data_IF_694259316372
#
_entry.id   IF_694259316372
#
_cell.length_a   1.000
_cell.length_b   1.000
_cell.length_c   1.000
_cell.angle_alpha   90.00
_cell.angle_beta   90.00
_cell.angle_gamma   90.00
#
_symmetry.space_group_name_H-M   'P 1'
#
loop_
_entity.id
_entity.type
_entity.pdbx_description
1 polymer ?
#
# COMPACT_ATOMS: atom_id res chain seq x y z
N UNK A 1 16.72 -7.01 19.13
CA UNK A 1 15.99 -7.46 18.42
C UNK A 1 14.56 -6.15 18.53
N UNK A 2 14.64 -5.56 16.80
CA UNK A 2 13.86 -4.31 17.19
C UNK A 2 11.98 -4.95 16.82
N UNK A 3 11.30 -3.89 17.88
CA UNK A 3 9.80 -4.38 17.83
C UNK A 3 9.70 -4.80 16.66
N UNK A 4 8.61 -5.51 16.19
CA UNK A 4 8.17 -5.40 14.89
C UNK A 4 6.93 -5.03 14.69
N UNK A 5 7.09 -4.19 13.57
CA UNK A 5 5.99 -2.82 13.39
C UNK A 5 4.48 -3.66 13.75
N UNK A 6 4.00 -3.25 14.41
CA UNK A 6 1.99 -3.36 14.45
C UNK A 6 1.59 -3.48 13.31
N UNK A 7 0.57 -4.51 13.41
CA UNK A 7 -0.48 -4.56 11.52
C UNK A 7 -0.97 -2.72 11.75
N UNK A 8 -1.00 -2.25 12.89
CA UNK A 8 -2.14 -0.97 13.03
C UNK A 8 -0.99 0.33 12.54
N UNK A 9 0.25 -0.36 12.81
CA UNK A 9 1.09 1.10 11.99
C UNK A 9 1.02 0.99 10.52
N UNK A 10 1.70 -0.23 10.46
CA UNK A 10 1.12 -0.66 9.38
C UNK A 10 0.09 -0.41 7.97
N UNK A 11 -1.21 -0.38 8.57
CA UNK A 11 -2.14 -0.23 8.20
C UNK A 11 -2.40 1.55 7.92
N UNK A 12 -2.42 2.35 9.19
CA UNK A 12 -1.92 3.50 9.39
C UNK A 12 -1.14 4.73 8.61
N UNK A 13 0.30 3.91 8.36
CA UNK A 13 1.21 4.09 7.36
C UNK A 13 0.29 4.08 5.46
N UNK A 14 0.13 2.95 5.44
CA UNK A 14 -0.88 2.69 4.22
C UNK A 14 -1.58 3.67 3.68
N UNK A 15 -2.62 3.81 4.47
CA UNK A 15 -3.77 4.86 4.62
C UNK A 15 -3.15 6.24 4.97
N UNK A 16 -2.31 6.90 5.41
CA UNK A 16 -1.64 8.13 5.14
C UNK A 16 -0.91 8.18 3.46
N UNK A 17 -0.36 7.30 3.23
CA UNK A 17 0.06 7.06 1.85
C UNK A 17 -0.90 7.55 1.24
N UNK A 18 -2.16 6.71 1.07
CA UNK A 18 -3.08 6.70 -0.19
C UNK A 18 -4.24 7.50 0.44
N UNK A 19 -3.95 8.70 1.52
CA UNK A 19 -4.77 9.77 1.53
C UNK A 19 -3.73 11.06 1.25
N UNK A 20 -2.34 10.83 1.28
CA UNK A 20 -1.50 12.18 0.70
C UNK A 20 -0.58 11.95 -0.66
N UNK A 21 -0.73 10.83 -1.53
CA UNK A 21 0.06 10.85 -1.94
C UNK A 21 1.41 11.07 -2.29
N UNK A 22 2.08 11.10 -1.02
CA UNK A 22 3.40 11.47 -0.94
C UNK A 22 4.67 11.20 -1.16
N UNK A 23 5.75 11.00 -1.47
CA UNK A 23 6.98 10.42 -1.44
C UNK A 23 7.09 9.43 -0.04
N UNK A 24 7.92 8.01 -0.12
CA UNK A 24 8.09 7.30 1.34
C UNK A 24 9.01 8.33 1.87
N UNK A 25 10.11 9.51 1.74
CA UNK A 25 10.77 10.08 2.05
C UNK A 25 10.23 11.01 3.41
N UNK A 26 8.64 11.74 2.47
CA UNK A 26 8.23 12.46 3.13
C UNK A 26 7.24 11.96 4.60
N UNK A 27 7.17 10.77 3.97
CA UNK A 27 6.02 9.81 4.93
C UNK A 27 6.97 8.91 6.22
N UNK A 28 8.31 8.99 5.50
CA UNK A 28 9.03 8.32 7.02
C UNK A 28 8.91 9.54 8.01
N UNK A 29 9.28 10.65 7.91
CA UNK A 29 9.15 11.78 8.95
C UNK A 29 7.61 11.93 9.29
N UNK A 30 6.26 11.78 8.82
CA UNK A 30 5.27 12.03 9.73
C UNK A 30 4.77 10.20 10.30
N UNK A 31 5.43 9.10 9.52
CA UNK A 31 5.35 7.89 10.37
C UNK A 31 6.27 7.10 11.34
N UNK A 32 7.31 7.69 11.36
CA UNK A 32 8.58 7.41 11.98
C UNK A 32 9.18 5.90 11.64
N UNK A 33 8.87 5.40 10.03
CA UNK A 33 9.17 4.47 9.98
C UNK A 33 10.19 4.49 8.91
N UNK A 34 11.11 4.18 8.72
CA UNK A 34 12.12 4.05 7.38
C UNK A 34 11.78 3.69 6.24
N UNK A 35 12.01 4.32 5.40
CA UNK A 35 11.81 4.52 4.08
C UNK A 35 12.02 2.90 3.59
N UNK A 36 12.77 2.32 3.97
CA UNK A 36 13.24 0.92 3.76
C UNK A 36 12.00 0.39 3.85
N UNK A 37 11.57 0.13 5.27
CA UNK A 37 10.35 -0.38 5.92
C UNK A 37 8.66 0.13 5.04
N UNK A 38 9.00 1.38 4.86
CA UNK A 38 7.40 1.16 4.41
C UNK A 38 7.28 0.98 2.74
N UNK A 39 8.49 1.42 2.02
CA UNK A 39 8.55 0.66 0.82
C UNK A 39 8.62 -1.02 0.54
N UNK A 40 8.56 -1.54 1.70
CA UNK A 40 8.01 -3.12 1.46
C UNK A 40 6.41 -3.07 2.30
N UNK A 41 6.06 -2.54 3.21
CA UNK A 41 5.05 -2.75 3.84
C UNK A 41 3.69 -1.66 3.04
N UNK A 42 3.70 -1.28 2.74
CA UNK A 42 2.95 -0.08 1.98
C UNK A 42 2.20 -1.07 0.65
N UNK A 43 2.91 -1.77 -0.20
CA UNK A 43 2.98 -2.10 -1.46
C UNK A 43 2.23 -3.45 -0.66
N UNK A 44 2.30 -4.22 0.32
CA UNK A 44 1.62 -5.10 1.28
C UNK A 44 0.67 -5.45 1.41
N UNK A 45 0.11 -4.05 2.23
CA UNK A 45 -0.78 -3.38 3.10
C UNK A 45 -2.06 -3.25 1.46
N UNK A 46 -1.45 -2.54 0.67
CA UNK A 46 -2.22 -1.93 -0.88
C UNK A 46 -3.00 -3.34 -0.80
N UNK A 47 -1.66 -4.31 -1.79
CA UNK A 47 -3.07 -5.62 -1.85
C UNK A 47 -3.89 -6.48 -1.04
N UNK A 48 -3.43 -6.33 0.57
CA UNK A 48 -4.54 -6.96 1.05
C UNK A 48 -5.93 -6.59 1.01
N UNK A 49 -5.48 -4.88 1.36
CA UNK A 49 -6.64 -4.16 1.11
C UNK A 49 -7.56 -4.15 -0.24
N UNK A 50 -7.11 -4.23 -1.47
CA UNK A 50 -7.31 -4.16 -2.70
C UNK A 50 -8.41 -5.72 -3.12
N UNK A 51 -7.61 -6.72 -2.35
CA UNK A 51 -8.57 -8.26 -1.99
C UNK A 51 -9.75 -8.43 -0.56
N UNK A 52 -9.79 -7.52 -0.15
CA UNK A 52 -10.51 -7.44 0.93
C UNK A 52 -12.01 -6.52 0.17
N UNK A 53 -11.30 -5.35 0.06
CA UNK A 53 -12.44 -4.70 -0.50
C UNK A 53 -12.87 -5.15 -2.15
N UNK A 54 -12.49 -5.92 -2.82
CA UNK A 54 -12.50 -6.48 -4.17
C UNK A 54 -13.31 -7.82 -3.84
N UNK A 55 -13.14 -8.67 -3.09
CA UNK A 55 -14.10 -9.70 -1.99
C UNK A 55 -14.96 -9.10 -1.70
N UNK A 56 -15.43 -8.00 -1.35
CA UNK A 56 -16.40 -7.29 -0.49
C UNK A 56 -17.39 -6.31 -1.51
N UNK A 57 -17.03 -5.36 -2.44
CA UNK A 57 -17.54 -5.01 -3.07
C UNK A 57 -17.56 -5.00 -4.73
N UNK A 58 -16.65 -5.52 -5.13
CA UNK A 58 -16.75 -6.46 -6.76
C UNK A 58 -17.10 -7.21 -6.73
N UNK A 59 -17.67 -8.19 -5.78
CA UNK A 59 -18.30 -9.49 -6.20
C UNK A 59 -19.80 -8.97 -6.93
N UNK A 60 -19.88 -8.75 -8.08
CA UNK A 60 -20.67 -9.11 -9.09
C UNK A 60 -20.40 -8.77 -10.60
N UNK A 61 -20.13 -9.60 -11.19
CA UNK A 61 -20.10 -9.63 -12.70
C UNK A 61 -18.38 -9.54 -13.26
N UNK A 62 -17.91 -10.45 -13.35
CA UNK A 62 -17.41 -10.62 -14.96
C UNK A 62 -16.05 -11.79 -14.57
N UNK A 63 -16.18 -12.46 -15.44
CA UNK A 63 -15.38 -13.66 -15.68
C UNK A 63 -13.68 -13.14 -16.33
N UNK A 64 -12.98 -13.44 -15.94
CA UNK A 64 -11.39 -13.22 -16.55
C UNK A 64 -10.72 -11.97 -17.42
N UNK A 65 -9.29 -11.91 -16.63
CA UNK A 65 -8.45 -10.95 -17.01
C UNK A 65 -9.04 -9.39 -16.60
N UNK A 66 -7.85 -8.67 -15.81
CA UNK A 66 -6.63 -8.49 -16.44
C UNK A 66 -5.96 -8.42 -15.22
N UNK A 67 -4.25 -8.85 -15.39
CA UNK A 67 -3.19 -8.52 -15.16
C UNK A 67 -3.02 -7.27 -14.84
N UNK A 68 -2.11 -7.07 -13.50
CA UNK A 68 -0.28 -6.62 -13.58
C UNK A 68 -0.25 -5.74 -14.28
N UNK A 69 -0.90 -4.24 -14.53
CA UNK A 69 -0.43 -3.17 -15.72
C UNK A 69 -0.29 -2.02 -14.64
N UNK A 70 -0.77 -1.35 -13.62
CA UNK A 70 -1.12 -0.50 -13.06
C UNK A 70 0.44 -0.03 -11.86
N UNK A 71 1.28 -1.07 -11.13
CA UNK A 71 2.29 -0.62 -10.93
C UNK A 71 3.19 -0.17 -11.70
N UNK A 72 3.43 -0.31 -12.53
CA UNK A 72 4.19 0.39 -14.00
C UNK A 72 3.98 1.75 -14.28
N UNK A 73 2.74 1.88 -13.68
CA UNK A 73 2.64 3.69 -14.00
C UNK A 73 3.16 4.16 -12.60
N UNK A 74 3.24 3.98 -11.31
CA UNK A 74 3.49 4.64 -9.98
C UNK A 74 5.58 4.46 -10.34
N UNK A 75 6.35 4.11 -11.10
CA UNK A 75 7.36 3.82 -11.23
C UNK A 75 8.18 4.87 -12.21
N UNK A 76 7.15 5.90 -13.05
CA UNK A 76 7.93 5.97 -14.11
C UNK A 76 7.66 7.72 -14.42
N UNK A 77 7.21 8.12 -12.81
CA UNK A 77 6.83 9.33 -12.64
C UNK A 77 8.33 9.67 -12.19
N UNK A 78 8.88 10.09 -13.25
CA UNK A 78 10.66 11.36 -12.79
C UNK A 78 10.12 12.53 -11.87
#
# INVERSE_FOLDING_TARGET
MREAISAHERLSATLRFLATGRSYKDLEFTTIMSKQSLSEIIPETCDVIYRVLKKDFLKDNMSASNKTSEISFIANLS
#
